data_IF_101449051820
#
_entry.id   IF_101449051820
#
_cell.length_a   1.000
_cell.length_b   1.000
_cell.length_c   1.000
_cell.angle_alpha   90.00
_cell.angle_beta   90.00
_cell.angle_gamma   90.00
#
_symmetry.space_group_name_H-M   'P 1'
#
loop_
_entity.id
_entity.type
_entity.pdbx_description
1 polymer ?
#
# COMPACT_ATOMS: atom_id res chain seq x y z
N UNK A 1 0.43 -11.35 -0.41
CA UNK A 1 0.92 -11.01 1.14
C UNK A 1 -0.02 -10.38 1.88
N UNK A 2 -1.13 -9.44 1.12
CA UNK A 2 -1.81 -8.52 2.26
C UNK A 2 -2.70 -9.36 2.73
N UNK A 3 -3.28 -10.49 3.00
CA UNK A 3 -3.99 -11.45 3.25
C UNK A 3 -3.28 -11.86 4.42
N UNK A 4 -2.59 -12.15 4.44
CA UNK A 4 -1.71 -12.61 5.96
C UNK A 4 -1.32 -11.78 7.05
N UNK A 5 -1.32 -10.48 6.82
CA UNK A 5 -1.32 -9.12 7.66
C UNK A 5 -2.69 -8.98 8.08
N UNK A 6 -3.88 -8.86 7.48
CA UNK A 6 -5.29 -8.47 7.38
C UNK A 6 -6.09 -9.27 7.87
N UNK A 7 -5.84 -11.01 7.89
CA UNK A 7 -6.61 -12.08 7.73
C UNK A 7 -8.00 -11.87 6.70
N UNK A 8 -7.93 -11.08 5.64
CA UNK A 8 -9.07 -11.20 4.89
C UNK A 8 -8.17 -11.28 3.36
N UNK A 9 -9.11 -11.97 2.63
CA UNK A 9 -9.19 -11.82 1.35
C UNK A 9 -8.64 -10.17 0.42
N UNK A 10 -8.02 -10.05 -0.39
CA UNK A 10 -8.09 -8.65 -0.94
C UNK A 10 -8.80 -8.47 -1.95
N UNK A 11 -9.48 -7.43 -1.57
CA UNK A 11 -10.68 -6.34 -2.14
C UNK A 11 -11.92 -6.95 -1.32
N UNK A 12 -11.94 -7.87 -0.23
CA UNK A 12 -12.93 -8.31 0.35
C UNK A 12 -14.36 -7.38 1.03
N UNK A 13 -14.07 -5.99 0.10
CA UNK A 13 -15.13 -4.96 0.43
C UNK A 13 -15.83 -4.43 -1.11
N UNK A 14 -15.06 -5.20 -2.21
CA UNK A 14 -16.05 -5.03 -3.74
C UNK A 14 -16.55 -6.20 -3.57
N UNK A 15 -17.97 -5.91 -4.17
CA UNK A 15 -18.87 -7.30 -4.31
C UNK A 15 -18.81 -8.36 -5.59
N UNK A 16 -18.16 -7.29 -6.95
CA UNK A 16 -18.01 -7.96 -7.63
C UNK A 16 -16.86 -7.76 -8.27
N UNK A 17 -16.33 -9.44 -8.96
CA UNK A 17 -14.92 -9.68 -9.29
C UNK A 17 -14.39 -8.57 -10.16
N UNK A 18 -15.86 -7.92 -11.66
CA UNK A 18 -15.44 -7.20 -12.67
C UNK A 18 -14.86 -5.59 -12.33
N UNK A 19 -15.73 -5.41 -11.10
CA UNK A 19 -15.21 -4.17 -10.52
C UNK A 19 -13.68 -4.33 -9.92
N UNK A 20 -13.11 -4.82 -9.44
CA UNK A 20 -11.52 -5.70 -8.89
C UNK A 20 -10.99 -5.94 -10.36
N UNK A 21 -11.44 -5.99 -11.12
CA UNK A 21 -10.68 -6.23 -12.50
C UNK A 21 -10.78 -4.61 -12.90
N UNK A 22 -11.63 -4.08 -13.34
CA UNK A 22 -11.29 -2.77 -13.96
C UNK A 22 -10.69 -1.73 -12.70
N UNK A 23 -10.46 -1.97 -11.66
CA UNK A 23 -9.75 -1.43 -10.58
C UNK A 23 -8.11 -1.71 -11.17
N UNK A 24 -8.09 -2.88 -10.95
CA UNK A 24 -6.41 -3.56 -11.23
C UNK A 24 -6.32 -3.10 -12.73
N UNK A 25 -6.77 -2.78 -13.91
CA UNK A 25 -6.61 -2.03 -15.09
C UNK A 25 -6.41 -0.60 -15.02
N UNK A 26 -7.29 0.29 -14.04
CA UNK A 26 -6.62 1.31 -14.05
C UNK A 26 -5.61 1.68 -13.32
N UNK A 27 -4.87 0.29 -12.25
CA UNK A 27 -3.73 0.39 -11.90
C UNK A 27 -3.76 0.86 -10.98
N UNK A 28 -4.63 0.69 -10.04
CA UNK A 28 -5.61 0.92 -8.79
C UNK A 28 -5.36 -0.53 -8.35
N UNK A 29 -4.65 -0.74 -6.92
CA UNK A 29 -4.25 -2.10 -6.35
C UNK A 29 -5.25 -1.46 -4.69
N UNK A 30 -4.56 -2.18 -3.58
CA UNK A 30 -5.57 -2.89 -2.24
C UNK A 30 -5.54 -1.09 -1.48
N UNK A 31 -6.55 -0.84 -1.37
CA UNK A 31 -6.30 0.78 0.15
C UNK A 31 -5.35 0.38 0.88
N UNK A 32 -4.24 0.66 1.33
CA UNK A 32 -3.66 0.46 2.71
C UNK A 32 -4.82 0.51 3.89
N UNK A 33 -4.75 -0.69 4.91
CA UNK A 33 -5.28 -1.22 6.07
C UNK A 33 -4.81 -0.26 6.76
N UNK A 34 -6.07 0.72 7.31
CA UNK A 34 -5.28 1.84 8.60
C UNK A 34 -5.84 0.82 9.86
N UNK A 35 -6.01 -0.41 10.22
CA UNK A 35 -6.43 -0.96 11.28
C UNK A 35 -4.82 -1.37 12.46
N UNK A 36 -4.90 -0.42 13.32
CA UNK A 36 -3.59 -0.80 14.22
C UNK A 36 -3.15 -2.57 14.69
N UNK A 37 -4.03 -3.07 14.56
CA UNK A 37 -3.96 -4.52 14.93
C UNK A 37 -3.18 -5.13 13.57
N UNK A 38 -3.56 -4.29 12.35
CA UNK A 38 -2.41 -4.99 10.89
C UNK A 38 -1.12 -4.42 11.29
N UNK A 39 -0.96 -3.41 11.36
CA UNK A 39 0.16 -2.46 12.08
C UNK A 39 1.06 -3.39 13.22
N UNK A 40 0.34 -3.59 14.35
CA UNK A 40 1.18 -4.44 15.39
C UNK A 40 1.66 -5.77 14.84
N UNK A 41 0.62 -6.53 13.81
CA UNK A 41 0.99 -7.80 13.27
C UNK A 41 2.62 -7.89 12.24
N UNK A 42 2.24 -6.52 12.21
CA UNK A 42 3.87 -6.20 11.54
C UNK A 42 3.96 -5.39 9.87
N UNK A 43 2.89 -4.97 9.72
CA UNK A 43 2.23 -4.18 8.39
C UNK A 43 2.95 -2.75 8.50
N UNK A 44 4.50 -2.42 8.89
CA UNK A 44 5.11 -1.73 9.04
C UNK A 44 4.93 -0.55 7.81
N UNK A 45 5.73 0.79 7.95
CA UNK A 45 5.89 1.28 6.60
C UNK A 45 7.10 0.48 5.49
N UNK A 46 7.97 0.03 6.02
CA UNK A 46 8.44 -0.98 5.03
C UNK A 46 7.95 -2.04 4.65
N UNK A 47 7.39 -3.04 5.17
CA UNK A 47 6.59 -3.93 4.32
C UNK A 47 5.57 -3.34 3.89
N UNK A 48 4.66 -2.39 3.78
CA UNK A 48 3.91 -1.71 2.99
C UNK A 48 4.56 -1.42 1.47
N UNK A 49 5.43 -0.74 1.41
CA UNK A 49 6.29 -0.26 0.29
C UNK A 49 6.91 -1.12 -0.32
N UNK A 50 7.41 -2.64 0.68
CA UNK A 50 7.64 -4.03 0.12
C UNK A 50 6.89 -5.02 -1.24
N UNK A 51 5.40 -4.69 -0.54
CA UNK A 51 4.02 -4.98 -0.73
C UNK A 51 3.90 -3.77 -2.40
N UNK A 52 3.89 -2.92 -2.12
CA UNK A 52 4.08 -1.50 -3.36
C UNK A 52 4.86 -2.15 -4.73
N UNK A 53 6.14 -2.57 -4.37
CA UNK A 53 7.19 -2.61 -5.24
C UNK A 53 6.54 -4.22 -6.07
N UNK A 54 5.86 -5.05 -5.18
CA UNK A 54 5.85 -6.16 -5.23
C UNK A 54 4.70 -6.55 -6.76
N UNK A 55 3.79 -5.42 -6.71
CA UNK A 55 2.38 -5.47 -7.41
C UNK A 55 2.36 -4.14 -8.28
N UNK A 56 3.45 -3.84 -8.88
CA UNK A 56 4.11 -2.35 -9.54
C UNK A 56 3.17 -2.71 -10.75
N UNK A 57 2.85 -1.57 -11.26
CA UNK A 57 1.70 -1.81 -12.56
C UNK A 57 3.11 -2.30 -13.88
N UNK A 58 3.77 -1.92 -13.36
CA UNK A 58 5.05 -2.26 -14.81
C UNK A 58 5.74 -3.79 -13.87
N UNK A 59 5.74 -4.71 -15.18
CA UNK A 59 6.73 -5.92 -14.83
C UNK A 59 7.79 -6.04 -14.17
N UNK A 60 8.96 -5.20 -14.99
CA UNK A 60 9.98 -4.77 -15.06
C UNK A 60 10.15 -4.26 -13.82
N UNK A 61 9.33 -3.34 -13.27
CA UNK A 61 10.17 -2.73 -11.97
C UNK A 61 9.56 -3.54 -10.91
N UNK A 62 9.15 -5.34 -11.42
CA UNK A 62 8.62 -5.78 -9.74
C UNK A 62 9.84 -6.01 -9.17
N UNK A 63 10.40 -6.20 -8.19
CA UNK A 63 11.56 -7.42 -7.37
C UNK A 63 11.89 -8.38 -8.15
N UNK A 64 12.62 -9.02 -7.96
CA UNK A 64 12.96 -10.50 -8.28
C UNK A 64 12.84 -11.47 -6.89
N UNK A 65 12.66 -12.85 -6.54
CA UNK A 65 12.32 -13.11 -5.75
C UNK A 65 13.51 -13.47 -4.25
N UNK A 66 14.68 -13.46 -5.74
CA UNK A 66 15.65 -13.54 -4.93
C UNK A 66 16.11 -11.93 -4.07
N UNK A 67 15.76 -10.69 -4.61
CA UNK A 67 15.93 -9.38 -4.54
C UNK A 67 14.79 -9.44 -2.37
N UNK A 68 13.98 -9.72 -3.07
CA UNK A 68 12.95 -9.95 -1.94
C UNK A 68 13.08 -10.89 -0.53
N UNK A 69 14.00 -11.82 -0.69
CA UNK A 69 14.30 -12.70 0.27
C UNK A 69 15.53 -11.93 0.73
N UNK A 70 16.50 -11.17 -0.11
CA UNK A 70 17.00 -10.52 0.64
C UNK A 70 16.75 -9.36 1.55
N UNK A 71 15.59 -8.67 1.17
CA UNK A 71 14.82 -7.49 1.95
C UNK A 71 14.55 -7.99 3.01
N UNK A 72 13.93 -8.82 2.79
CA UNK A 72 13.04 -9.66 4.07
C UNK A 72 14.21 -9.90 4.90
N UNK A 73 15.49 -10.56 4.94
CA UNK A 73 15.85 -10.96 5.85
C UNK A 73 16.90 -9.60 6.59
N UNK A 74 17.35 -8.76 5.87
CA UNK A 74 17.73 -7.54 6.33
C UNK A 74 16.79 -6.84 7.22
N UNK A 75 15.24 -7.42 6.67
CA UNK A 75 14.31 -6.43 7.46
C UNK A 75 14.10 -6.95 9.07
N UNK A 76 14.51 -8.14 8.83
CA UNK A 76 14.06 -9.13 10.47
C UNK A 76 15.77 -8.86 11.36
N UNK A 77 16.77 -8.80 10.76
CA UNK A 77 17.97 -8.23 11.10
C UNK A 77 18.44 -7.23 11.78
N UNK A 78 17.60 -6.07 11.40
CA UNK A 78 17.26 -4.75 12.27
C UNK A 78 16.36 -4.62 13.42
N UNK A 79 15.41 -5.76 13.08
CA UNK A 79 13.74 -5.94 14.07
C UNK A 79 14.92 -6.52 15.40
N UNK A 80 15.30 -7.61 15.23
CA UNK A 80 16.57 -8.22 16.54
C UNK A 80 17.20 -7.06 17.34
N UNK A 81 17.95 -6.28 16.52
CA UNK A 81 18.68 -5.36 17.35
C UNK A 81 17.65 -4.41 18.24
N UNK A 82 16.17 -4.20 17.95
CA UNK A 82 15.68 -2.89 18.48
C UNK A 82 14.95 -3.41 19.92
N UNK A 83 15.04 -4.65 20.12
CA UNK A 83 14.32 -5.42 21.45
C UNK A 83 14.57 -5.40 22.88
N UNK A 84 15.73 -4.79 23.26
CA UNK A 84 16.54 -4.09 24.38
C UNK A 84 16.32 -2.79 24.70
N UNK A 85 15.23 -1.38 24.67
CA UNK A 85 15.26 -0.07 25.24
C UNK A 85 13.81 -0.37 26.15
N UNK A 86 14.09 -0.95 27.42
CA UNK A 86 12.23 -0.37 28.21
C UNK A 86 12.45 0.46 28.14
N UNK A 87 10.74 0.95 28.89
CA UNK A 87 10.55 1.68 29.54
C UNK A 87 11.23 2.81 30.45
N UNK A 88 10.91 4.66 30.41
CA UNK A 88 10.63 5.29 31.45
C UNK A 88 10.28 6.73 30.77
N UNK A 89 8.99 7.23 31.14
CA UNK A 89 8.49 8.47 31.78
C UNK A 89 7.57 9.26 31.19
N UNK A 90 6.82 9.59 30.95
CA UNK A 90 5.85 10.50 31.90
C UNK A 90 6.05 12.21 31.70
N UNK A 91 4.84 12.68 31.51
CA UNK A 91 4.42 14.25 32.06
C UNK A 91 5.12 15.23 31.18
N UNK A 92 4.50 15.65 30.48
CA UNK A 92 3.82 17.39 30.91
C UNK A 92 2.55 17.85 30.30
N UNK A 93 2.01 18.16 30.87
CA UNK A 93 0.44 18.66 29.91
C UNK A 93 0.58 19.90 29.70
N UNK A 94 -0.21 20.90 28.63
CA UNK A 94 -0.34 21.74 28.66
C UNK A 94 -1.30 21.98 27.68
N UNK A 95 -2.27 22.42 27.67
CA UNK A 95 -3.57 23.16 26.76
C UNK A 95 -3.67 24.59 27.20
N UNK A 96 -3.82 25.31 26.31
CA UNK A 96 -4.94 26.47 26.33
C UNK A 96 -5.63 26.32 24.81
N UNK A 97 -7.07 25.89 24.55
CA UNK A 97 -8.23 26.87 24.49
C UNK A 97 -7.74 27.90 23.61
N UNK A 98 -9.21 28.67 22.76
CA UNK A 98 -8.79 29.28 21.90
C UNK A 98 -9.15 28.65 20.48
N UNK A 99 -9.84 28.98 19.21
CA UNK A 99 -11.05 29.58 19.13
C UNK A 99 -11.97 28.98 17.87
N UNK A 100 -13.65 28.85 18.30
CA UNK A 100 -14.43 28.36 16.61
C UNK A 100 -13.94 29.81 15.73
N UNK A 101 -13.87 29.56 15.19
CA UNK A 101 -14.57 29.99 13.35
C UNK A 101 -15.33 28.68 12.63
N UNK A 102 -16.71 29.45 12.22
CA UNK A 102 -17.38 28.63 11.29
C UNK A 102 -17.61 29.29 9.92
N UNK A 103 -17.67 28.29 8.97
CA UNK A 103 -17.98 28.52 7.31
C UNK A 103 -16.60 28.91 7.19
N UNK A 104 -16.69 28.07 5.50
CA UNK A 104 -17.20 27.85 4.23
C UNK A 104 -16.87 26.79 3.60
N UNK A 105 -17.91 26.16 2.60
CA UNK A 105 -17.79 24.94 1.61
C UNK A 105 -17.91 25.68 0.46
N UNK A 106 -16.59 25.60 -0.58
CA UNK A 106 -17.35 25.45 -1.96
C UNK A 106 -16.99 24.32 -2.62
N UNK A 107 -18.05 23.80 -3.38
CA UNK A 107 -17.93 22.48 -4.35
C UNK A 107 -16.81 22.61 -5.35
N UNK A 108 -16.68 21.11 -5.57
CA UNK A 108 -16.43 19.91 -6.24
C UNK A 108 -16.69 20.86 -7.59
N UNK A 109 -15.06 20.51 -8.31
CA UNK A 109 -15.20 20.75 -9.54
C UNK A 109 -13.80 19.20 -9.94
N UNK A 110 -15.15 18.87 -10.49
CA UNK A 110 -14.63 17.47 -11.39
C UNK A 110 -14.11 18.07 -12.86
N UNK A 111 -12.54 18.08 -13.02
CA UNK A 111 -12.11 18.38 -14.49
C UNK A 111 -11.39 17.26 -14.52
N UNK A 112 -11.28 16.20 -14.99
CA UNK A 112 -10.13 15.18 -15.61
C UNK A 112 -9.83 15.58 -17.28
N UNK A 113 -9.03 15.26 -17.36
CA UNK A 113 -8.94 14.48 -18.93
C UNK A 113 -8.50 12.91 -18.75
N UNK A 114 -9.66 12.67 -19.24
CA UNK A 114 -9.84 11.02 -19.86
C UNK A 114 -8.62 10.88 -21.22
N UNK A 115 -7.27 10.17 -20.86
CA UNK A 115 -6.45 9.43 -21.86
C UNK A 115 -5.37 8.59 -21.32
N UNK A 116 -5.33 7.98 -20.11
CA UNK A 116 -4.29 7.22 -19.51
C UNK A 116 -4.64 5.70 -19.79
N UNK A 117 -5.71 5.53 -20.17
CA UNK A 117 -6.32 3.95 -20.44
C UNK A 117 -5.30 3.33 -21.74
N UNK A 118 -4.92 4.18 -22.66
CA UNK A 118 -4.23 3.59 -24.15
C UNK A 118 -2.88 3.08 -23.66
N UNK A 119 -2.62 3.83 -22.27
CA UNK A 119 -0.54 3.74 -22.66
C UNK A 119 -0.38 2.55 -21.90
N UNK A 120 -1.54 1.82 -20.24
CA UNK A 120 -1.21 0.74 -19.69
C UNK A 120 -2.00 -0.34 -19.99
N UNK A 121 -2.27 -0.75 -20.79
CA UNK A 121 -2.98 -1.87 -21.53
C UNK A 121 -2.25 -2.66 -22.24
N UNK A 122 -1.41 -1.74 -22.88
CA UNK A 122 0.02 -2.75 -23.41
C UNK A 122 0.96 -2.89 -22.84
N UNK A 123 1.08 -2.51 -21.45
CA UNK A 123 2.33 -2.55 -20.75
C UNK A 123 2.22 -3.94 -19.99
N UNK A 124 0.49 -4.17 -20.18
CA UNK A 124 0.00 -4.92 -19.25
C UNK A 124 -0.02 -6.55 -19.87
N UNK A 125 -0.47 -6.83 -20.89
CA UNK A 125 -0.67 -7.48 -21.77
C UNK A 125 0.87 -7.67 -23.67
N UNK A 126 1.67 -6.59 -23.57
CA UNK A 126 2.61 -6.84 -24.29
C UNK A 126 3.75 -7.44 -24.20
N UNK A 127 3.83 -7.55 -22.36
CA UNK A 127 5.57 -8.65 -22.37
C UNK A 127 5.19 -9.89 -22.69
N UNK A 128 4.09 -10.61 -22.72
CA UNK A 128 3.83 -11.78 -22.79
C UNK A 128 4.18 -12.17 -24.53
N UNK A 129 5.17 -12.03 -24.90
CA UNK A 129 5.23 -12.19 -26.16
C UNK A 129 7.13 -12.13 -26.57
N UNK A 130 7.83 -12.41 -24.95
CA UNK A 130 9.18 -13.24 -25.60
C UNK A 130 9.51 -14.23 -24.71
N UNK A 131 9.78 -15.20 -25.10
CA UNK A 131 10.44 -16.44 -24.04
C UNK A 131 9.34 -17.88 -24.09
N UNK A 132 9.44 -18.42 -25.42
CA UNK A 132 9.17 -19.75 -26.21
C UNK A 132 9.74 -19.96 -27.09
N UNK A 133 11.24 -20.77 -26.89
CA UNK A 133 12.30 -21.27 -27.27
C UNK A 133 13.11 -22.40 -26.83
#
# INVERSE_FOLDING_TARGET
MLEFFTGKVPFFYIPHDAMVIAMILDGEFPRRPDDDRVVARGLDESMWQLMMDCWHAMPSERPSAADLVSRLAAALDLKSASTSVGAEGLTTRTLPREDSFLGDSPRRQQNGPRSILETRLRSFFGASKRGFR
#
